data_IF_765067610874
#
_entry.id   IF_765067610874
#
_cell.length_a   1.000
_cell.length_b   1.000
_cell.length_c   1.000
_cell.angle_alpha   90.00
_cell.angle_beta   90.00
_cell.angle_gamma   90.00
#
_symmetry.space_group_name_H-M   'P 1'
#
loop_
_entity.id
_entity.type
_entity.pdbx_description
1 polymer ?
#
# COMPACT_ATOMS: atom_id res chain seq x y z
N UNK A 1 3.18 13.82 20.35
CA UNK A 1 4.23 12.79 19.72
C UNK A 1 4.21 13.16 18.49
N UNK A 2 4.90 13.63 17.51
CA UNK A 2 4.60 13.84 15.91
C UNK A 2 5.22 12.43 15.29
N UNK A 3 4.00 11.77 14.87
CA UNK A 3 4.57 10.15 14.14
C UNK A 3 5.36 11.07 12.61
N UNK A 4 6.64 10.79 13.04
CA UNK A 4 7.51 11.39 12.10
C UNK A 4 7.36 10.34 10.77
N UNK A 5 6.62 10.61 10.04
CA UNK A 5 6.20 10.05 8.41
C UNK A 5 7.73 10.15 7.81
N UNK A 6 8.39 8.48 7.98
CA UNK A 6 9.82 8.64 7.61
C UNK A 6 9.25 7.70 6.72
N UNK A 7 9.67 8.22 5.32
CA UNK A 7 9.70 6.69 4.03
C UNK A 7 9.63 5.92 4.25
N UNK A 8 9.18 4.57 4.25
CA UNK A 8 9.46 3.32 4.89
C UNK A 8 10.67 2.98 3.50
N UNK A 9 12.08 2.34 3.76
CA UNK A 9 12.78 1.79 3.20
C UNK A 9 11.17 0.66 2.03
N UNK A 10 12.09 0.38 0.66
CA UNK A 10 11.15 -0.32 -0.40
C UNK A 10 11.27 -1.59 -0.02
N UNK A 11 12.99 -2.16 1.05
CA UNK A 11 12.85 -3.07 1.57
C UNK A 11 12.40 -3.82 2.85
N UNK A 12 11.60 -2.57 3.62
CA UNK A 12 11.04 -3.46 4.78
C UNK A 12 9.28 -2.93 4.02
N UNK A 13 8.94 -2.58 2.82
CA UNK A 13 7.93 -2.80 2.63
C UNK A 13 7.69 -4.33 2.33
N UNK A 14 6.94 -5.19 3.38
CA UNK A 14 6.30 -6.27 2.63
C UNK A 14 5.28 -6.42 1.53
N UNK A 15 5.15 -7.17 0.66
CA UNK A 15 4.61 -7.23 -0.69
C UNK A 15 2.86 -7.33 -0.31
N UNK A 16 2.36 -8.00 1.15
CA UNK A 16 1.41 -7.81 1.01
C UNK A 16 0.51 -6.80 1.44
N UNK A 17 1.33 -5.94 2.54
CA UNK A 17 0.51 -4.29 2.44
C UNK A 17 0.19 -3.89 1.03
N UNK A 18 0.64 -3.79 -0.23
CA UNK A 18 0.28 -3.22 -1.35
C UNK A 18 -1.22 -3.85 -1.69
N UNK A 19 -1.23 -5.44 -1.25
CA UNK A 19 -2.54 -5.97 -1.65
C UNK A 19 -3.69 -5.56 -0.67
N UNK A 20 -3.28 -5.66 0.75
CA UNK A 20 -4.11 -5.02 2.03
C UNK A 20 -4.09 -3.81 1.38
N UNK A 21 -3.55 -2.71 0.80
CA UNK A 21 -3.94 -1.18 0.20
C UNK A 21 -4.84 -1.43 -1.11
N UNK A 22 -4.74 -2.48 -1.67
CA UNK A 22 -5.61 -2.49 -2.89
C UNK A 22 -6.94 -2.73 -2.19
N UNK A 23 -7.03 -3.85 -1.34
CA UNK A 23 -8.42 -4.25 -0.96
C UNK A 23 -8.79 -2.76 -0.12
N UNK A 24 -8.15 -1.77 0.80
CA UNK A 24 -8.39 -0.87 1.21
C UNK A 24 -9.11 0.27 0.45
N UNK A 25 -8.32 0.18 -0.78
CA UNK A 25 -8.80 1.17 -1.99
C UNK A 25 -9.88 0.86 -2.49
N UNK A 26 -10.51 -0.26 -2.68
CA UNK A 26 -11.23 -1.11 -3.67
C UNK A 26 -12.26 -1.02 -2.48
N UNK A 27 -12.73 -1.07 -1.14
CA UNK A 27 -13.56 -0.77 0.00
C UNK A 27 -13.97 0.84 -0.25
N UNK A 28 -12.90 1.77 0.33
CA UNK A 28 -13.17 3.01 -0.10
C UNK A 28 -13.91 3.44 -1.28
N UNK A 29 -14.07 2.55 -2.40
CA UNK A 29 -14.51 3.36 -3.23
C UNK A 29 -15.96 3.00 -3.53
N UNK A 30 -16.60 1.80 -2.74
CA UNK A 30 -17.98 1.33 -2.73
C UNK A 30 -18.19 2.35 -1.65
N UNK A 31 -17.88 3.49 -0.94
CA UNK A 31 -18.36 4.31 0.24
C UNK A 31 -19.21 5.27 -0.92
N UNK A 32 -19.93 6.26 0.15
CA UNK A 32 -21.01 7.22 -0.86
C UNK A 32 -20.26 8.30 -0.79
N UNK A 33 -19.94 8.18 -2.22
CA UNK A 33 -19.32 9.57 -2.89
C UNK A 33 -19.19 10.87 -2.15
N UNK A 34 -20.53 11.39 -1.98
CA UNK A 34 -20.94 12.84 -1.28
C UNK A 34 -21.08 13.05 0.32
N UNK A 35 -20.11 11.83 0.68
CA UNK A 35 -19.52 12.57 1.79
C UNK A 35 -18.01 13.44 1.84
N UNK A 36 -18.16 14.09 2.73
CA UNK A 36 -17.19 15.63 2.78
C UNK A 36 -15.70 14.41 2.71
N UNK A 37 -15.29 15.34 1.76
CA UNK A 37 -13.54 14.81 2.14
C UNK A 37 -13.37 13.07 1.55
N UNK A 38 -14.57 12.63 0.55
CA UNK A 38 -14.57 11.93 -0.19
C UNK A 38 -13.59 11.87 -1.22
N UNK A 39 -13.26 12.73 -1.59
CA UNK A 39 -12.49 13.11 -2.81
C UNK A 39 -11.25 13.05 -2.69
N UNK A 40 -10.94 13.65 -1.31
CA UNK A 40 -9.46 13.88 -0.81
C UNK A 40 -8.67 12.67 -0.49
N UNK A 41 -9.19 11.92 0.31
CA UNK A 41 -8.80 10.61 1.27
C UNK A 41 -8.79 9.87 -0.27
N UNK A 42 -9.31 9.60 -1.08
CA UNK A 42 -9.44 8.47 -2.40
C UNK A 42 -8.61 9.00 -2.79
N UNK A 43 -8.07 10.61 -3.53
CA UNK A 43 -6.58 10.80 -3.45
C UNK A 43 -5.35 10.13 -2.79
N UNK A 44 -5.44 10.75 -1.68
CA UNK A 44 -4.49 9.97 -0.85
C UNK A 44 -4.34 8.67 -0.68
N UNK A 45 -5.13 8.05 -0.96
CA UNK A 45 -5.38 6.48 -0.94
C UNK A 45 -4.95 6.11 -2.40
N UNK A 46 -5.22 6.43 -3.26
CA UNK A 46 -4.12 6.50 -4.56
C UNK A 46 -2.82 6.63 -4.69
N UNK A 47 -2.31 8.04 -4.32
CA UNK A 47 -1.05 8.17 -4.37
C UNK A 47 -0.21 7.14 -3.40
N UNK A 48 -0.87 6.57 -1.93
CA UNK A 48 -0.19 5.67 -1.23
C UNK A 48 -0.04 4.20 -2.37
N UNK A 49 -1.13 3.85 -2.73
CA UNK A 49 -1.51 2.48 -3.80
C UNK A 49 -0.16 2.92 -4.79
N UNK A 50 -0.15 4.14 -5.50
CA UNK A 50 1.23 4.17 -6.65
C UNK A 50 2.69 3.90 -5.98
N UNK A 51 2.86 5.08 -5.02
CA UNK A 51 4.26 4.46 -4.23
C UNK A 51 4.26 2.78 -4.06
N UNK A 52 3.51 2.08 -3.44
CA UNK A 52 3.79 1.10 -3.11
C UNK A 52 4.13 0.19 -3.94
N UNK A 53 3.36 0.40 -4.89
CA UNK A 53 4.02 -0.41 -6.52
C UNK A 53 5.14 -0.50 -6.74
N UNK A 54 5.68 1.10 -6.67
CA UNK A 54 6.73 1.17 -7.12
C UNK A 54 7.67 0.45 -6.20
N UNK A 55 7.51 0.82 -4.58
CA UNK A 55 8.70 -0.04 -4.13
C UNK A 55 8.38 -1.37 -4.35
N UNK A 56 7.24 -2.34 -4.14
CA UNK A 56 7.72 -3.59 -4.85
C UNK A 56 8.33 -3.57 -6.24
N UNK A 57 7.95 -3.02 -6.94
CA UNK A 57 8.90 -3.30 -8.63
C UNK A 57 9.56 -2.96 -8.03
N UNK A 58 10.28 -2.01 -7.28
CA UNK A 58 11.72 -1.82 -6.78
C UNK A 58 12.53 -3.06 -6.38
N UNK A 59 11.65 -3.91 -5.60
CA UNK A 59 12.15 -4.71 -4.83
C UNK A 59 12.68 -6.12 -5.28
N UNK A 60 14.06 -6.65 -4.73
CA UNK A 60 14.64 -8.03 -5.09
C UNK A 60 13.45 -8.98 -5.90
N UNK A 61 13.56 -9.65 -7.14
CA UNK A 61 12.48 -10.73 -7.32
C UNK A 61 13.33 -11.79 -6.67
N UNK A 62 14.07 -12.32 -5.91
CA UNK A 62 14.72 -13.29 -4.95
C UNK A 62 13.73 -13.16 -3.64
N UNK A 63 13.94 -11.87 -3.28
CA UNK A 63 13.38 -11.18 -1.66
C UNK A 63 11.64 -11.90 -2.27
N UNK A 64 10.76 -10.88 -2.90
CA UNK A 64 10.07 -11.39 -3.35
C UNK A 64 9.43 -13.12 -3.41
N UNK A 65 9.91 -13.79 -4.07
CA UNK A 65 10.16 -15.30 -4.13
C UNK A 65 10.02 -15.78 -2.44
N UNK A 66 11.16 -15.36 -1.53
CA UNK A 66 11.18 -15.98 -0.69
C UNK A 66 10.30 -15.57 0.23
N UNK A 67 9.72 -14.37 0.72
CA UNK A 67 8.40 -13.75 1.14
C UNK A 67 6.95 -13.95 1.16
N UNK A 68 7.08 -14.50 -0.27
CA UNK A 68 5.80 -15.14 -0.30
C UNK A 68 5.66 -16.90 -0.37
N UNK A 69 7.26 -17.79 -0.21
CA UNK A 69 7.09 -19.23 0.43
C UNK A 69 7.30 -19.29 1.84
N UNK A 70 7.61 -18.10 2.60
CA UNK A 70 7.46 -18.08 4.06
C UNK A 70 6.25 -17.50 4.24
N UNK A 71 5.80 -16.31 3.83
CA UNK A 71 4.04 -16.42 4.35
C UNK A 71 2.85 -17.71 4.06
N UNK A 72 3.81 -18.86 3.70
CA UNK A 72 2.89 -20.16 3.14
C UNK A 72 2.94 -21.35 4.13
N UNK A 73 4.58 -20.59 4.79
CA UNK A 73 4.90 -22.28 5.69
C UNK A 73 4.15 -21.86 7.26
#
# INVERSE_FOLDING_TARGET
MNAVNEPLAAEDTPPELLHELLAVLNEFQQLDPSADGYDEAASALRVARDAMAAAVAAADPAYMAAHRDGARA
#
